data_IF_108767911883
#
_entry.id   IF_108767911883
#
_cell.length_a   1.000
_cell.length_b   1.000
_cell.length_c   1.000
_cell.angle_alpha   90.00
_cell.angle_beta   90.00
_cell.angle_gamma   90.00
#
_symmetry.space_group_name_H-M   'P 1'
#
loop_
_entity.id
_entity.type
_entity.pdbx_description
1 polymer ?
#
# COMPACT_ATOMS: atom_id res chain seq x y z
N UNK A 1 55.56 -3.50 51.56
CA UNK A 1 53.80 -3.90 51.99
C UNK A 1 52.80 -2.84 50.84
N UNK A 2 53.01 -1.59 50.80
CA UNK A 2 52.41 -0.71 50.66
C UNK A 2 52.36 -0.79 48.99
N UNK A 3 53.51 -1.00 48.43
CA UNK A 3 53.93 -0.79 46.54
C UNK A 3 52.97 -2.09 45.88
N UNK A 4 52.60 -3.29 46.83
CA UNK A 4 52.13 -4.31 46.43
C UNK A 4 50.36 -4.18 46.19
N UNK A 5 50.04 -3.50 47.36
CA UNK A 5 48.45 -3.27 47.32
C UNK A 5 48.35 -2.06 45.88
N UNK A 6 48.94 -1.33 45.84
CA UNK A 6 48.58 -0.52 44.65
C UNK A 6 48.80 -1.31 43.27
N UNK A 7 49.78 -1.81 42.89
CA UNK A 7 49.40 -2.66 42.30
C UNK A 7 48.58 -3.72 41.75
N UNK A 8 48.03 -3.98 42.84
CA UNK A 8 46.71 -5.31 42.86
C UNK A 8 45.75 -4.44 42.26
N UNK A 9 45.67 -3.01 42.83
CA UNK A 9 44.55 -2.41 42.72
C UNK A 9 44.04 -1.71 40.97
N UNK A 10 45.55 -1.63 40.65
CA UNK A 10 45.60 -0.73 38.92
C UNK A 10 45.08 -2.14 38.28
N UNK A 11 44.92 -3.52 38.92
CA UNK A 11 45.20 -4.50 37.59
C UNK A 11 43.48 -4.80 38.08
N UNK A 12 43.01 -4.68 39.39
CA UNK A 12 41.62 -4.37 39.10
C UNK A 12 40.21 -3.85 38.12
N UNK A 13 40.93 -2.22 38.27
CA UNK A 13 40.89 -1.27 37.06
C UNK A 13 40.82 -1.53 36.12
N UNK A 14 41.72 -1.97 35.62
CA UNK A 14 41.99 -2.38 34.12
C UNK A 14 40.92 -3.89 33.95
N UNK A 15 40.64 -4.55 34.39
CA UNK A 15 39.65 -5.23 33.95
C UNK A 15 38.42 -5.23 34.10
N UNK A 16 38.05 -4.31 35.15
CA UNK A 16 36.54 -3.74 35.33
C UNK A 16 36.83 -2.96 33.98
N UNK A 17 37.72 -2.24 33.44
CA UNK A 17 37.54 -1.39 32.23
C UNK A 17 37.23 -2.39 31.12
N UNK A 18 38.09 -3.65 31.00
CA UNK A 18 37.68 -4.30 29.81
C UNK A 18 36.52 -5.16 29.92
N UNK A 19 35.76 -5.28 31.17
CA UNK A 19 34.51 -5.54 31.35
C UNK A 19 33.43 -4.78 30.92
N UNK A 20 33.68 -3.49 30.98
CA UNK A 20 32.46 -2.45 30.40
C UNK A 20 33.07 -2.20 28.83
N UNK A 21 33.99 -2.29 28.10
CA UNK A 21 34.14 -2.30 26.92
C UNK A 21 33.17 -3.36 26.06
N UNK A 22 32.69 -4.55 26.59
CA UNK A 22 31.96 -5.61 25.93
C UNK A 22 30.40 -5.48 25.84
N UNK A 23 29.80 -4.55 26.84
CA UNK A 23 28.34 -4.05 26.54
C UNK A 23 28.15 -3.39 25.92
N UNK A 24 28.41 -3.65 23.99
CA UNK A 24 28.15 -3.68 22.72
C UNK A 24 26.54 -3.47 23.38
N UNK A 25 25.70 -2.63 23.21
CA UNK A 25 23.93 -2.53 22.90
C UNK A 25 24.38 -3.59 21.73
N UNK A 26 24.18 -4.81 21.80
CA UNK A 26 23.16 -5.61 20.66
C UNK A 26 21.83 -5.10 20.22
N UNK A 27 22.42 -3.99 19.05
CA UNK A 27 20.71 -3.02 18.31
C UNK A 27 19.77 -4.68 18.59
N UNK A 28 18.64 -4.64 18.77
CA UNK A 28 18.07 -5.76 19.07
C UNK A 28 17.51 -5.56 17.06
N UNK A 29 17.04 -6.99 16.96
CA UNK A 29 16.98 -6.69 15.57
C UNK A 29 15.46 -5.99 15.16
N UNK A 30 15.05 -5.27 14.14
CA UNK A 30 14.09 -4.76 14.53
C UNK A 30 12.80 -5.75 12.93
N UNK A 31 11.93 -5.77 13.36
CA UNK A 31 11.23 -6.26 11.91
C UNK A 31 9.89 -5.45 11.82
N UNK A 32 9.90 -4.44 10.57
CA UNK A 32 9.19 -3.57 10.21
C UNK A 32 8.97 -2.02 10.92
N UNK A 33 10.27 -2.32 11.76
CA UNK A 33 10.23 -0.99 12.53
C UNK A 33 10.87 -1.15 13.98
N UNK A 34 10.06 -2.31 14.36
CA UNK A 34 9.90 -2.75 15.89
C UNK A 34 10.10 -3.77 16.44
N UNK A 35 11.29 -4.35 17.18
CA UNK A 35 11.83 -5.52 18.12
C UNK A 35 10.87 -6.52 18.47
N UNK A 36 9.58 -5.84 19.08
CA UNK A 36 8.35 -6.30 19.51
C UNK A 36 7.64 -7.61 18.15
N UNK A 37 7.55 -6.69 16.92
CA UNK A 37 7.10 -7.48 15.83
C UNK A 37 7.12 -8.85 15.51
N UNK A 38 9.11 -8.48 15.75
CA UNK A 38 9.91 -10.02 15.52
C UNK A 38 9.12 -11.42 15.60
N UNK A 39 8.60 -11.31 16.41
CA UNK A 39 8.03 -12.88 17.48
C UNK A 39 6.88 -12.81 17.19
N UNK A 40 6.10 -11.84 16.54
CA UNK A 40 4.26 -11.95 16.55
C UNK A 40 4.24 -12.75 15.48
N UNK A 41 3.11 -13.77 15.11
CA UNK A 41 2.77 -14.02 14.25
C UNK A 41 2.03 -13.07 13.17
N UNK A 42 2.21 -13.11 11.60
CA UNK A 42 1.83 -12.37 10.80
C UNK A 42 -0.28 -11.96 11.16
N UNK A 43 -0.42 -13.02 11.33
CA UNK A 43 -1.83 -12.57 11.74
C UNK A 43 -2.15 -11.80 12.39
N UNK A 44 -1.29 -11.76 13.32
CA UNK A 44 -1.78 -10.91 15.03
C UNK A 44 -0.90 -9.20 15.21
N UNK A 45 -0.82 -8.93 13.97
CA UNK A 45 -0.07 -7.65 13.32
C UNK A 45 -1.13 -6.42 12.67
N UNK A 46 -1.47 -5.04 13.23
CA UNK A 46 -1.80 -4.48 12.01
C UNK A 46 -0.86 -3.80 11.09
N UNK A 47 -1.09 -3.77 9.97
CA UNK A 47 0.38 -3.20 9.04
C UNK A 47 -0.46 -1.73 8.25
N UNK A 48 0.26 -0.63 8.47
CA UNK A 48 -0.03 0.68 8.29
C UNK A 48 -0.35 0.16 6.61
N UNK A 49 -1.55 0.24 5.89
CA UNK A 49 -1.97 0.26 4.79
C UNK A 49 -2.35 1.80 3.88
N UNK A 50 -2.29 1.63 2.17
CA UNK A 50 -2.62 2.48 1.90
C UNK A 50 -3.69 1.87 0.36
N UNK A 51 -4.94 2.39 0.66
CA UNK A 51 -5.39 2.14 -0.56
C UNK A 51 -5.05 2.84 -1.80
N UNK A 52 -5.29 2.14 -3.14
CA UNK A 52 -4.86 2.99 -4.22
C UNK A 52 -3.85 3.10 -4.04
N UNK A 53 -2.28 3.01 -3.49
CA UNK A 53 -0.71 3.65 -3.55
C UNK A 53 -0.64 3.84 -4.73
N UNK A 54 -0.81 3.58 -5.72
CA UNK A 54 -0.37 3.59 -6.36
C UNK A 54 -0.90 5.08 -7.37
N UNK A 55 -2.15 5.29 -6.85
CA UNK A 55 -2.86 6.51 -7.46
C UNK A 55 -2.63 7.82 -7.01
N UNK A 56 -1.51 8.36 -7.27
CA UNK A 56 -0.87 9.36 -7.31
C UNK A 56 -0.77 10.32 -8.06
N UNK A 57 -1.22 11.34 -8.04
CA UNK A 57 -1.29 13.16 -9.46
C UNK A 57 -1.88 13.86 -8.39
N UNK A 58 -1.08 14.70 -8.14
CA UNK A 58 -1.61 16.05 -7.28
C UNK A 58 -2.46 16.76 -8.10
N UNK A 59 -2.96 16.69 -9.21
CA UNK A 59 -3.36 17.11 -10.28
C UNK A 59 -4.64 16.72 -10.68
N UNK A 60 -5.32 15.47 -10.09
CA UNK A 60 -6.14 13.91 -10.39
C UNK A 60 -6.82 14.16 -9.60
N UNK A 61 -8.15 14.35 -9.29
CA UNK A 61 -9.65 14.31 -8.72
C UNK A 61 -9.41 12.68 -7.71
N UNK A 62 -8.81 12.01 -9.09
CA UNK A 62 -9.14 10.47 -8.75
C UNK A 62 -7.61 10.04 -7.87
N UNK A 63 -6.82 11.04 -7.23
CA UNK A 63 -5.82 10.57 -6.40
C UNK A 63 -6.20 10.39 -5.18
N UNK A 64 -5.77 8.89 -4.93
CA UNK A 64 -5.93 8.31 -3.28
C UNK A 64 -4.71 9.16 -2.81
N UNK A 65 -3.69 9.53 -3.03
CA UNK A 65 -2.68 9.43 -1.98
C UNK A 65 -1.91 10.89 -2.63
N UNK A 66 -0.98 11.41 -1.80
CA UNK A 66 -0.79 12.96 -1.97
C UNK A 66 1.19 12.39 -2.35
N UNK A 67 1.60 10.89 -1.94
CA UNK A 67 2.83 10.78 -1.75
C UNK A 67 3.00 9.60 -2.84
N UNK A 68 4.15 9.58 -3.48
CA UNK A 68 4.62 8.21 -4.12
C UNK A 68 4.66 6.58 -3.55
N UNK A 69 4.88 5.92 -3.90
CA UNK A 69 5.12 4.91 -3.53
C UNK A 69 6.29 4.70 -2.65
N UNK A 70 7.48 5.08 -3.23
CA UNK A 70 8.46 5.69 -2.66
C UNK A 70 9.02 6.30 -1.14
N UNK A 71 8.03 7.17 -0.82
CA UNK A 71 7.71 8.19 -0.07
C UNK A 71 6.82 6.98 1.12
N UNK A 72 5.91 6.41 0.42
CA UNK A 72 4.84 5.59 1.17
C UNK A 72 5.81 4.46 1.82
N UNK A 73 6.77 3.86 1.41
CA UNK A 73 8.07 2.52 1.71
C UNK A 73 8.47 3.04 2.54
N UNK A 74 9.25 4.68 2.53
CA UNK A 74 10.50 5.27 3.58
C UNK A 74 9.16 5.84 4.15
N UNK A 75 8.12 6.20 4.55
CA UNK A 75 7.54 6.45 5.46
C UNK A 75 7.50 5.68 6.68
N UNK A 76 7.10 4.42 6.05
CA UNK A 76 6.85 3.10 6.94
C UNK A 76 5.60 2.41 6.35
N UNK A 77 4.66 2.96 5.65
CA UNK A 77 3.82 1.84 5.29
C UNK A 77 4.33 0.29 4.73
N UNK A 78 3.45 -0.63 4.82
CA UNK A 78 3.66 -2.17 4.72
C UNK A 78 2.83 -2.78 3.79
N UNK A 79 1.60 -2.38 3.62
CA UNK A 79 0.65 -2.86 2.20
C UNK A 79 0.02 -1.90 1.43
N UNK A 80 0.30 -2.26 0.49
CA UNK A 80 -0.14 -1.28 -0.37
C UNK A 80 -1.20 -1.91 -1.27
N UNK A 81 -2.38 -2.02 -1.56
CA UNK A 81 -3.71 -1.95 -2.72
C UNK A 81 -3.76 -1.50 -3.80
N UNK A 82 -2.79 -2.36 -4.97
CA UNK A 82 -2.80 -1.62 -6.42
C UNK A 82 -4.06 -2.49 -7.41
N UNK A 83 -4.44 -1.72 -7.92
CA UNK A 83 -5.51 -1.93 -9.36
C UNK A 83 -5.02 -2.50 -10.46
N UNK A 84 -5.11 -3.70 -11.06
CA UNK A 84 -3.98 -4.05 -12.36
C UNK A 84 -5.41 -4.09 -13.44
N UNK A 85 -4.93 -3.58 -14.76
CA UNK A 85 -5.60 -3.26 -15.55
C UNK A 85 -4.68 -3.37 -17.06
N UNK A 86 -5.39 -3.44 -17.91
CA UNK A 86 -4.48 -3.83 -19.60
C UNK A 86 -4.79 -2.63 -20.06
N UNK A 87 -3.34 -2.06 -20.63
CA UNK A 87 -3.36 -1.00 -20.73
C UNK A 87 -4.18 -0.61 -22.14
N UNK A 88 -4.62 0.75 -22.34
CA UNK A 88 -5.45 1.48 -23.02
C UNK A 88 -4.25 1.23 -24.42
N UNK A 89 -4.99 0.38 -25.32
CA UNK A 89 -3.84 -0.02 -26.84
C UNK A 89 -5.01 1.71 -27.69
N UNK A 90 -3.98 1.67 -28.77
CA UNK A 90 -4.32 2.62 -29.70
C UNK A 90 -5.84 1.93 -30.76
N UNK A 91 -5.77 0.16 -30.79
CA UNK A 91 -6.95 0.18 -30.84
C UNK A 91 -7.95 -0.35 -30.25
N UNK A 92 -7.69 -0.07 -28.66
CA UNK A 92 -9.11 -0.48 -27.73
C UNK A 92 -9.73 1.28 -28.08
N UNK A 93 -8.57 1.95 -28.37
CA UNK A 93 -9.67 3.27 -28.05
C UNK A 93 -9.91 3.41 -29.73
N UNK A 94 -9.48 3.13 -31.03
CA UNK A 94 -10.10 3.16 -31.68
C UNK A 94 -11.45 1.90 -32.78
N UNK A 95 -11.51 1.26 -31.65
CA UNK A 95 -12.70 0.31 -31.18
C UNK A 95 -13.78 0.76 -30.59
N UNK A 96 -13.44 1.65 -29.18
CA UNK A 96 -13.95 2.75 -28.67
C UNK A 96 -14.67 3.54 -29.76
N UNK A 97 -14.27 3.99 -30.92
CA UNK A 97 -14.33 5.39 -31.55
C UNK A 97 -14.94 4.50 -32.64
N UNK A 98 -14.98 3.58 -33.28
CA UNK A 98 -15.30 2.61 -34.57
C UNK A 98 -16.21 1.15 -33.96
N UNK A 99 -17.68 1.20 -33.69
CA UNK A 99 -18.40 0.26 -33.94
C UNK A 99 -18.47 -0.98 -35.37
N UNK A 100 -17.46 -1.14 -36.31
CA UNK A 100 -16.94 -1.94 -36.81
C UNK A 100 -16.17 -2.91 -36.52
N UNK A 101 -16.66 -4.77 -36.48
CA UNK A 101 -16.27 -5.40 -36.26
C UNK A 101 -14.87 -5.87 -37.72
N UNK A 102 -14.05 -5.72 -37.11
CA UNK A 102 -13.17 -6.88 -38.08
C UNK A 102 -11.75 -7.49 -36.36
N UNK A 103 -11.95 -8.55 -36.35
CA UNK A 103 -11.05 -9.71 -35.34
C UNK A 103 -9.51 -9.86 -36.02
N UNK A 104 -8.53 -9.01 -36.03
CA UNK A 104 -7.23 -9.77 -36.21
C UNK A 104 -6.59 -10.11 -34.63
N UNK A 105 -6.63 -11.26 -33.98
CA UNK A 105 -6.15 -11.70 -33.56
C UNK A 105 -4.54 -11.80 -33.44
N UNK A 106 -3.87 -11.01 -32.76
CA UNK A 106 -2.33 -10.58 -32.55
C UNK A 106 -2.38 -11.11 -31.17
N UNK A 107 -1.11 -12.30 -31.30
CA UNK A 107 -0.57 -13.06 -29.67
C UNK A 107 0.18 -11.77 -29.35
N UNK A 108 -0.26 -11.38 -28.37
CA UNK A 108 0.96 -10.13 -27.60
C UNK A 108 1.47 -10.58 -26.88
N UNK A 109 3.06 -10.28 -26.57
CA UNK A 109 3.75 -10.55 -25.75
C UNK A 109 3.24 -10.23 -24.33
N UNK A 110 4.37 -10.68 -23.13
CA UNK A 110 4.02 -10.82 -21.66
C UNK A 110 2.82 -9.37 -21.52
N UNK A 111 1.72 -9.81 -20.78
CA UNK A 111 0.72 -8.72 -20.31
C UNK A 111 1.27 -7.65 -19.80
N UNK A 112 1.30 -6.45 -20.38
CA UNK A 112 1.47 -4.96 -19.79
C UNK A 112 0.62 -5.06 -19.01
N UNK A 113 0.65 -5.07 -17.74
CA UNK A 113 -0.25 -4.93 -16.82
C UNK A 113 0.18 -3.02 -16.44
N UNK A 114 -0.63 -2.49 -16.31
CA UNK A 114 -0.82 -0.98 -15.93
C UNK A 114 -1.46 -0.54 -14.46
N UNK A 115 -1.36 -0.32 -14.15
CA UNK A 115 -1.71 0.50 -12.80
C UNK A 115 -2.57 1.54 -13.14
N UNK A 116 -4.37 1.44 -12.86
CA UNK A 116 -4.99 1.98 -12.73
C UNK A 116 -6.26 2.66 -12.15
N UNK A 117 -6.38 3.57 -11.74
CA UNK A 117 -7.50 3.99 -10.73
C UNK A 117 -8.71 4.21 -11.63
N UNK A 118 -9.98 2.89 -11.37
CA UNK A 118 -11.42 3.08 -11.97
C UNK A 118 -11.05 2.45 -13.52
N UNK A 119 -10.47 3.59 -14.06
CA UNK A 119 -10.17 3.25 -15.68
C UNK A 119 -8.74 3.60 -15.89
N UNK A 120 -8.36 3.41 -17.00
CA UNK A 120 -6.67 3.82 -17.33
C UNK A 120 -7.00 5.50 -18.06
N UNK A 121 -8.27 5.36 -18.18
CA UNK A 121 -8.61 7.50 -19.38
C UNK A 121 -8.73 8.03 -17.82
N UNK A 122 -8.90 7.94 -16.47
CA UNK A 122 -9.30 8.45 -15.22
C UNK A 122 -7.46 8.85 -14.53
N UNK A 123 -7.19 8.04 -14.92
CA UNK A 123 -5.80 7.65 -13.66
C UNK A 123 -5.13 6.42 -14.17
N UNK A 124 -3.79 6.67 -15.48
CA UNK A 124 -3.01 5.69 -15.40
C UNK A 124 -1.65 6.52 -15.15
N UNK A 125 -1.11 5.37 -14.47
CA UNK A 125 0.45 5.77 -13.24
C UNK A 125 1.17 5.32 -13.91
N UNK A 126 1.20 3.96 -14.75
CA UNK A 126 1.96 3.18 -15.68
C UNK A 126 2.56 1.74 -15.40
N UNK A 127 3.19 1.50 -15.92
CA UNK A 127 3.51 -0.16 -15.80
C UNK A 127 3.38 -0.71 -14.52
N UNK A 128 3.08 -1.65 -13.85
CA UNK A 128 2.93 -2.21 -12.72
C UNK A 128 4.63 -2.77 -12.77
N UNK A 129 5.01 -3.30 -13.71
CA UNK A 129 6.53 -4.06 -13.47
C UNK A 129 7.51 -2.95 -12.86
N UNK A 130 7.36 -1.56 -13.40
CA UNK A 130 8.21 -0.24 -13.32
C UNK A 130 7.92 -0.01 -11.36
N UNK A 131 6.36 -0.45 -11.17
CA UNK A 131 5.69 -0.24 -9.43
C UNK A 131 6.99 -1.33 -8.72
N UNK A 132 6.50 -2.60 -9.42
CA UNK A 132 7.72 -3.35 -8.69
C UNK A 132 8.66 -3.42 -8.41
N UNK A 133 9.32 -2.48 -9.58
CA UNK A 133 11.36 -2.85 -9.41
C UNK A 133 11.06 -1.50 -8.45
N UNK A 134 10.49 -0.37 -7.71
CA UNK A 134 10.77 0.08 -6.55
C UNK A 134 10.32 -1.01 -5.56
N UNK A 135 9.64 -1.97 -5.47
CA UNK A 135 9.28 -2.98 -4.24
C UNK A 135 10.92 -3.56 -4.01
N UNK A 136 11.66 -3.89 -4.92
CA UNK A 136 12.38 -4.54 -5.22
C UNK A 136 13.90 -3.85 -4.66
N UNK A 137 14.19 -2.40 -5.09
CA UNK A 137 15.22 -1.71 -4.31
C UNK A 137 14.92 -1.34 -2.98
N UNK A 138 13.29 -1.53 -2.51
CA UNK A 138 13.06 -1.02 -1.30
C UNK A 138 13.64 -2.67 -0.31
N UNK A 139 13.61 -3.55 -1.03
CA UNK A 139 13.57 -5.41 -0.18
C UNK A 139 15.26 -5.25 -0.06
N UNK A 140 15.79 -4.80 -1.29
CA UNK A 140 17.84 -4.85 -1.47
C UNK A 140 17.97 -4.38 -0.30
N UNK A 141 17.37 -3.12 0.29
CA UNK A 141 17.76 -2.18 1.01
C UNK A 141 17.23 -2.43 2.64
N UNK A 142 16.42 -3.12 2.62
CA UNK A 142 15.58 -3.06 3.92
C UNK A 142 15.69 -4.53 4.09
N UNK A 143 16.77 -5.55 4.82
CA UNK A 143 16.50 -7.02 4.82
C UNK A 143 15.75 -7.07 6.19
N UNK A 144 15.22 -6.33 6.97
CA UNK A 144 13.92 -6.73 8.08
C UNK A 144 12.59 -6.45 7.40
N UNK A 145 12.52 -6.33 6.31
CA UNK A 145 10.87 -5.63 5.89
C UNK A 145 10.27 -6.87 5.39
N UNK A 146 8.98 -6.58 5.92
CA UNK A 146 8.29 -7.68 4.89
C UNK A 146 6.59 -6.95 4.60
N UNK A 147 6.30 -6.97 2.98
CA UNK A 147 5.73 -6.16 2.67
C UNK A 147 4.50 -6.90 1.85
N UNK A 148 2.97 -6.62 2.36
CA UNK A 148 2.04 -6.86 1.29
C UNK A 148 1.74 -6.63 0.56
N UNK A 149 1.15 -7.16 -0.93
CA UNK A 149 0.40 -6.21 -1.64
C UNK A 149 -0.94 -6.87 -2.35
N UNK A 150 -1.48 -6.63 -1.91
CA UNK A 150 -3.56 -6.66 -2.20
C UNK A 150 -3.53 -6.10 -4.11
N UNK A 151 -3.78 -7.02 -4.69
CA UNK A 151 -3.78 -6.52 -5.81
C UNK A 151 -5.73 -7.03 -6.75
N UNK A 152 -6.11 -5.91 -6.77
CA UNK A 152 -7.60 -5.64 -7.62
C UNK A 152 -7.69 -6.14 -8.93
N UNK A 153 -7.42 -7.55 -9.72
CA UNK A 153 -7.27 -7.96 -10.66
C UNK A 153 -8.54 -7.33 -11.59
N UNK A 154 -8.87 -6.29 -12.01
CA UNK A 154 -10.40 -5.97 -12.58
C UNK A 154 -10.21 -6.83 -13.80
N UNK A 155 -8.86 -7.05 -14.95
CA UNK A 155 -8.66 -7.59 -16.15
C UNK A 155 -8.65 -8.74 -16.00
N UNK A 156 -8.65 -9.27 -15.28
CA UNK A 156 -9.04 -10.89 -14.58
C UNK A 156 -7.69 -11.32 -15.37
N UNK A 157 -6.23 -11.16 -14.70
CA UNK A 157 -5.34 -11.28 -15.88
C UNK A 157 -4.67 -13.08 -14.94
N UNK A 158 -4.42 -13.94 -15.87
CA UNK A 158 -3.70 -15.14 -15.56
C UNK A 158 -2.85 -15.06 -13.65
N UNK A 159 -2.92 -15.83 -13.29
CA UNK A 159 -1.94 -15.88 -12.19
C UNK A 159 0.00 -16.43 -12.74
N UNK A 160 -0.30 -16.57 -13.65
CA UNK A 160 0.95 -16.69 -14.85
C UNK A 160 0.83 -15.19 -15.20
N UNK A 161 0.77 -14.83 -15.64
CA UNK A 161 0.96 -13.42 -16.35
C UNK A 161 1.48 -12.69 -15.15
N UNK A 162 0.60 -12.63 -13.74
CA UNK A 162 1.14 -12.00 -12.52
C UNK A 162 2.05 -12.05 -12.52
N UNK A 163 2.58 -13.12 -12.13
CA UNK A 163 3.83 -13.74 -11.64
C UNK A 163 5.20 -13.51 -12.65
N UNK A 164 4.85 -13.56 -13.62
CA UNK A 164 5.62 -13.11 -15.07
C UNK A 164 5.99 -11.38 -14.60
N UNK A 165 5.28 -10.36 -14.33
CA UNK A 165 5.48 -9.53 -14.06
C UNK A 165 6.25 -9.13 -12.63
N UNK A 166 6.39 -10.18 -11.53
CA UNK A 166 7.39 -10.08 -10.67
C UNK A 166 8.75 -10.62 -11.01
N UNK A 167 8.67 -11.49 -12.12
CA UNK A 167 9.95 -12.16 -12.31
C UNK A 167 10.33 -11.15 -13.40
N UNK A 168 9.88 -10.60 -14.22
CA UNK A 168 10.65 -9.72 -15.05
C UNK A 168 11.13 -8.33 -14.27
N UNK A 169 10.16 -7.80 -12.56
CA UNK A 169 10.81 -7.40 -11.57
C UNK A 169 12.26 -7.58 -10.84
N UNK A 170 12.31 -8.57 -10.97
CA UNK A 170 13.65 -9.28 -10.30
C UNK A 170 12.89 -9.41 -9.11
N UNK A 171 11.37 -10.20 -8.74
CA UNK A 171 11.26 -10.25 -7.61
C UNK A 171 10.76 -11.72 -6.64
N UNK A 172 10.87 -12.85 -7.73
CA UNK A 172 10.46 -13.94 -8.21
C UNK A 172 11.13 -14.40 -6.32
N UNK A 173 12.41 -14.13 -6.37
CA UNK A 173 13.09 -14.55 -4.92
C UNK A 173 12.68 -14.25 -3.61
N UNK A 174 12.06 -13.11 -3.76
CA UNK A 174 11.35 -12.00 -2.28
C UNK A 174 9.79 -13.06 -1.99
N UNK A 175 8.94 -13.33 -2.87
CA UNK A 175 7.55 -14.16 -2.77
C UNK A 175 7.42 -14.63 -1.87
N UNK A 176 6.37 -14.89 -0.94
CA UNK A 176 6.17 -15.68 -0.03
C UNK A 176 5.40 -16.75 -0.71
N UNK A 177 5.59 -17.93 -0.38
CA UNK A 177 4.78 -19.05 -0.71
C UNK A 177 4.28 -19.79 0.33
N UNK A 178 2.54 -19.66 0.48
CA UNK A 178 1.68 -20.35 1.98
C UNK A 178 2.20 -21.90 1.81
N UNK A 179 2.00 -22.10 0.78
CA UNK A 179 2.42 -24.12 0.63
C UNK A 179 3.79 -24.65 1.49
N UNK A 180 4.67 -23.35 1.85
CA UNK A 180 5.80 -24.04 2.52
C UNK A 180 5.41 -23.81 4.01
N UNK A 181 4.26 -23.57 4.18
CA UNK A 181 3.96 -23.61 6.07
C UNK A 181 2.79 -24.24 6.07
N UNK A 182 2.52 -25.80 6.48
CA UNK A 182 1.44 -26.50 6.68
C UNK A 182 0.32 -25.75 7.31
N UNK A 183 0.17 -25.28 8.66
CA UNK A 183 -0.65 -24.53 9.29
C UNK A 183 -1.08 -23.18 8.98
N UNK A 184 -0.97 -22.62 8.04
CA UNK A 184 -1.60 -21.56 7.21
C UNK A 184 -2.95 -22.11 6.53
N UNK A 185 -2.61 -23.31 6.01
CA UNK A 185 -3.68 -23.81 5.55
C UNK A 185 -4.85 -24.86 5.93
N UNK A 186 -4.60 -24.98 7.04
CA UNK A 186 -5.00 -26.01 8.29
C UNK A 186 -5.63 -25.44 9.41
N UNK A 187 -4.89 -24.47 10.10
CA UNK A 187 -5.12 -23.88 10.95
C UNK A 187 -5.10 -22.29 11.01
N UNK A 188 -5.23 -21.51 10.19
CA UNK A 188 -4.63 -20.24 10.00
C UNK A 188 -3.70 -19.73 10.21
N UNK A 189 -3.11 -20.41 10.54
CA UNK A 189 -1.56 -20.05 12.00
C UNK A 189 -0.43 -19.17 11.01
N UNK A 190 -0.47 -18.17 10.77
CA UNK A 190 0.55 -17.60 10.01
C UNK A 190 2.33 -17.31 10.66
N UNK A 191 3.31 -17.29 10.03
CA UNK A 191 4.24 -17.47 10.46
C UNK A 191 4.71 -16.06 11.10
N UNK A 192 5.35 -16.43 12.45
CA UNK A 192 6.19 -15.09 12.29
C UNK A 192 6.59 -14.08 11.62
N UNK A 193 6.99 -12.48 11.87
CA UNK A 193 7.74 -11.81 11.21
C UNK A 193 9.30 -12.48 11.02
N UNK A 194 9.82 -12.46 12.13
CA UNK A 194 11.40 -13.06 11.78
C UNK A 194 11.29 -14.72 11.36
N UNK A 195 9.92 -15.37 11.08
CA UNK A 195 10.48 -16.76 10.11
C UNK A 195 9.87 -16.14 9.12
N UNK A 196 9.54 -15.34 8.30
CA UNK A 196 9.41 -14.70 7.13
C UNK A 196 10.75 -14.51 6.97
N UNK A 197 11.21 -13.55 7.45
CA UNK A 197 12.48 -12.72 7.29
C UNK A 197 13.33 -13.47 6.75
N UNK A 198 13.91 -14.87 7.81
CA UNK A 198 14.93 -15.37 7.97
C UNK A 198 14.88 -16.26 6.51
N UNK A 199 13.41 -17.11 5.84
CA UNK A 199 13.92 -17.23 4.65
C UNK A 199 13.84 -16.48 3.26
N UNK A 200 14.10 -15.18 3.59
CA UNK A 200 14.58 -14.22 2.10
C UNK A 200 13.42 -13.87 1.49
N UNK A 201 12.13 -14.63 1.71
CA UNK A 201 10.64 -14.85 1.27
C UNK A 201 9.61 -13.55 2.00
N UNK A 202 10.28 -11.84 1.67
CA UNK A 202 9.40 -11.21 2.56
C UNK A 202 8.52 -10.27 1.52
N UNK A 203 8.10 -10.49 0.81
CA UNK A 203 6.81 -10.18 0.00
C UNK A 203 5.11 -11.12 -0.22
N UNK A 204 4.82 -10.43 0.29
CA UNK A 204 3.62 -11.56 0.50
C UNK A 204 2.35 -10.87 -0.36
N UNK A 205 1.79 -11.97 -1.29
CA UNK A 205 0.92 -11.09 -2.42
C UNK A 205 -0.34 -11.95 -2.72
N UNK A 206 -1.39 -11.03 -2.55
CA UNK A 206 -2.90 -11.25 -2.44
C UNK A 206 -3.16 -10.63 -4.04
N UNK A 207 -4.29 -11.71 -4.24
CA UNK A 207 -4.61 -11.35 -5.17
C UNK A 207 -6.35 -11.61 -5.43
N UNK A 208 -7.28 -10.71 -5.77
CA UNK A 208 -8.61 -11.14 -6.19
C UNK A 208 -9.34 -11.56 -6.88
N UNK A 209 -8.55 -12.10 -7.94
CA UNK A 209 -8.91 -13.44 -8.66
C UNK A 209 -7.83 -13.87 -8.94
N UNK A 210 -7.46 -15.26 -8.90
CA UNK A 210 -6.44 -16.80 -9.18
C UNK A 210 -6.89 -17.55 -10.10
N UNK A 211 -6.42 -18.50 -10.62
CA UNK A 211 -6.69 -19.40 -11.81
C UNK A 211 -5.87 -20.26 -11.63
N UNK A 212 -4.75 -20.37 -10.63
CA UNK A 212 -3.56 -21.72 -10.99
C UNK A 212 -2.95 -21.50 -10.07
N UNK A 213 -3.68 -21.63 -8.59
CA UNK A 213 -3.00 -21.83 -7.35
C UNK A 213 -1.92 -22.93 -7.42
N UNK A 214 -1.82 -23.55 -8.02
CA UNK A 214 -1.16 -25.13 -7.94
C UNK A 214 0.53 -24.90 -8.48
N UNK A 215 0.46 -23.55 -9.73
CA UNK A 215 1.62 -23.82 -10.18
C UNK A 215 2.42 -22.36 -9.63
N UNK A 216 1.52 -21.65 -9.29
CA UNK A 216 1.87 -20.29 -9.09
C UNK A 216 1.03 -20.15 -7.32
N UNK A 217 1.73 -20.92 -6.51
CA UNK A 217 1.10 -20.73 -4.85
C UNK A 217 1.45 -19.45 -4.14
N UNK A 218 2.53 -18.78 -4.74
CA UNK A 218 2.70 -16.92 -4.37
C UNK A 218 1.99 -15.86 -4.69
N UNK A 219 1.01 -16.06 -6.08
CA UNK A 219 -0.38 -15.25 -6.29
C UNK A 219 -1.63 -16.05 -5.35
N UNK A 220 -1.48 -15.53 -3.78
CA UNK A 220 -2.62 -15.98 -2.90
C UNK A 220 -4.02 -15.67 -3.36
N UNK A 221 -4.83 -16.08 -3.05
CA UNK A 221 -5.95 -15.77 -2.95
C UNK A 221 -6.68 -14.91 -2.45
N UNK A 222 -7.09 -13.90 -2.64
CA UNK A 222 -7.13 -13.19 -1.46
C UNK A 222 -8.71 -13.61 -0.74
N UNK A 223 -9.34 -14.08 -1.59
CA UNK A 223 -11.02 -13.90 -0.88
C UNK A 223 -10.55 -15.45 0.40
N UNK A 224 -9.68 -16.35 -0.15
CA UNK A 224 -9.53 -17.40 0.99
C UNK A 224 -8.89 -17.02 2.45
N UNK A 225 -8.05 -15.90 2.14
CA UNK A 225 -7.92 -15.23 3.66
C UNK A 225 -8.29 -14.13 3.96
N UNK A 226 -8.21 -13.31 3.08
CA UNK A 226 -8.68 -12.18 3.64
C UNK A 226 -10.39 -12.10 3.58
N UNK A 227 -10.40 -11.09 4.69
CA UNK A 227 -12.05 -10.41 5.20
C UNK A 227 -11.67 -8.88 4.86
N UNK A 228 -13.01 -8.40 4.50
CA UNK A 228 -12.84 -6.74 4.44
C UNK A 228 -14.09 -6.03 4.78
N UNK A 229 -13.94 -5.11 6.24
CA UNK A 229 -15.16 -4.05 5.89
C UNK A 229 -15.39 -3.32 4.71
N UNK A 230 -16.25 -2.89 4.59
CA UNK A 230 -17.60 -2.04 3.72
C UNK A 230 -16.38 -0.97 2.86
N UNK A 231 -16.01 -0.69 1.85
CA UNK A 231 -14.88 -0.05 0.81
C UNK A 231 -16.43 1.30 0.23
N UNK A 232 -17.62 0.64 0.59
CA UNK A 232 -18.42 1.89 -0.47
C UNK A 232 -19.36 3.21 0.91
N UNK A 233 -18.30 3.63 1.38
CA UNK A 233 -17.81 4.44 2.73
C UNK A 233 -18.22 6.08 2.10
N UNK A 234 -19.99 6.27 1.18
CA UNK A 234 -20.18 8.06 0.91
C UNK A 234 -19.79 8.73 2.44
N UNK A 235 -19.24 9.82 1.84
CA UNK A 235 -19.10 10.73 3.17
C UNK A 235 -19.44 12.29 2.17
N UNK A 236 -20.40 12.97 2.34
CA UNK A 236 -19.95 14.11 2.21
C UNK A 236 -19.77 15.54 3.00
N UNK A 237 -18.58 14.99 4.30
CA UNK A 237 -18.32 15.26 5.31
C UNK A 237 -17.43 16.57 4.85
N UNK A 238 -17.99 17.88 5.54
CA UNK A 238 -17.29 19.26 5.35
C UNK A 238 -16.98 19.37 6.89
N UNK A 239 -17.14 18.68 7.90
CA UNK A 239 -17.30 19.35 9.24
C UNK A 239 -17.00 17.80 9.97
N UNK A 240 -15.94 17.78 10.96
CA UNK A 240 -15.56 16.78 12.42
C UNK A 240 -16.73 15.90 12.94
N UNK A 241 -17.82 17.23 12.91
CA UNK A 241 -19.07 16.82 13.95
C UNK A 241 -20.02 15.56 13.18
N UNK A 242 -19.87 15.15 11.95
CA UNK A 242 -20.80 14.12 11.53
C UNK A 242 -19.85 12.55 11.07
N UNK A 243 -19.39 11.90 11.86
CA UNK A 243 -18.28 11.19 11.55
C UNK A 243 -18.79 9.77 10.74
N UNK A 244 -18.07 9.64 9.55
CA UNK A 244 -18.26 8.26 8.59
C UNK A 244 -19.36 7.35 8.90
N UNK A 245 -20.05 6.94 9.01
CA UNK A 245 -21.18 5.56 9.37
C UNK A 245 -20.07 4.62 8.79
N UNK A 246 -19.18 3.97 9.47
CA UNK A 246 -17.96 2.91 9.41
C UNK A 246 -18.77 1.73 10.46
N UNK A 247 -18.35 0.58 9.22
CA UNK A 247 -19.21 -0.84 10.38
C UNK A 247 -17.84 -1.87 10.23
N UNK A 248 -18.30 -2.84 11.20
CA UNK A 248 -17.30 -3.89 10.98
C UNK A 248 -17.94 -5.08 10.63
N UNK A 249 -18.56 -5.14 9.07
CA UNK A 249 -19.25 -5.83 8.39
C UNK A 249 -18.71 -6.52 7.45
N UNK A 250 -18.30 -7.87 7.42
CA UNK A 250 -16.92 -8.19 6.73
C UNK A 250 -17.85 -8.92 5.51
N UNK A 251 -16.58 -8.95 4.34
CA UNK A 251 -16.84 -9.94 3.53
C UNK A 251 -15.24 -10.23 2.86
N UNK A 252 -15.74 -11.71 2.27
CA UNK A 252 -16.35 -13.08 2.92
C UNK A 252 -15.99 -12.85 4.33
N UNK A 253 -17.87 -13.96 4.12
CA UNK A 253 -18.32 -14.36 6.06
C UNK A 253 -18.08 -15.87 5.62
N UNK A 254 -17.80 -16.57 6.41
CA UNK A 254 -17.29 -16.06 7.72
C UNK A 254 -15.71 -15.47 7.86
N UNK A 255 -15.55 -15.11 8.65
CA UNK A 255 -13.87 -13.99 8.94
C UNK A 255 -12.63 -15.54 8.47
N UNK A 256 -12.16 -14.56 7.82
CA UNK A 256 -11.13 -15.14 7.47
C UNK A 256 -9.99 -14.78 8.00
N UNK A 257 -8.59 -15.19 8.09
CA UNK A 257 -7.31 -15.28 9.51
C UNK A 257 -6.83 -13.90 9.15
N UNK A 258 -6.76 -13.09 8.36
CA UNK A 258 -6.47 -11.67 8.08
C UNK A 258 -7.93 -11.08 7.32
N UNK A 259 -7.70 -9.49 8.14
CA UNK A 259 -8.84 -8.70 7.69
C UNK A 259 -7.97 -7.10 7.31
N UNK A 260 -8.72 -6.99 6.22
CA UNK A 260 -8.17 -5.48 5.96
C UNK A 260 -10.01 -4.56 6.57
N UNK A 261 -9.38 -3.44 7.18
CA UNK A 261 -10.15 -2.27 7.61
C UNK A 261 -10.24 -1.20 6.91
N UNK A 262 -10.90 -0.80 5.69
CA UNK A 262 -11.00 -0.11 4.69
C UNK A 262 -11.33 1.44 5.07
N UNK A 263 -10.21 2.41 6.01
CA UNK A 263 -10.41 3.30 7.10
C UNK A 263 -10.64 4.54 5.89
N UNK A 264 -11.34 4.42 4.88
CA UNK A 264 -11.68 5.75 3.99
C UNK A 264 -12.72 6.16 3.51
N UNK A 265 -13.11 7.48 2.59
CA UNK A 265 -14.34 7.72 2.40
C UNK A 265 -14.16 7.96 0.74
N UNK A 266 -15.26 8.36 -0.07
CA UNK A 266 -15.44 8.56 -1.17
C UNK A 266 -16.38 9.46 -1.02
N UNK A 267 -16.51 10.58 -2.46
CA UNK A 267 -16.92 11.59 -2.52
C UNK A 267 -17.60 11.11 -4.36
N UNK A 268 -19.06 11.45 -4.20
CA UNK A 268 -19.76 11.24 -5.83
C UNK A 268 -19.14 12.79 -6.24
N UNK A 269 -18.99 12.59 -7.54
CA UNK A 269 -18.49 13.63 -8.60
C UNK A 269 -19.32 13.34 -10.62
N UNK A 270 -19.73 14.61 -10.59
CA UNK A 270 -20.46 14.45 -11.68
C UNK A 270 -18.87 15.63 -13.15
N UNK A 271 -18.11 14.47 -14.22
CA UNK A 271 -17.89 14.77 -14.89
C UNK A 271 -18.34 14.24 -15.98
N UNK A 272 -18.77 15.27 -16.97
CA UNK A 272 -19.77 15.33 -18.17
C UNK A 272 -20.91 15.06 -17.63
N UNK A 273 -20.93 13.80 -18.06
CA UNK A 273 -22.30 13.27 -18.07
C UNK A 273 -22.43 11.83 -16.71
N UNK A 274 -21.28 11.69 -16.73
CA UNK A 274 -20.87 10.35 -15.90
C UNK A 274 -20.78 10.88 -13.93
N UNK A 275 -21.02 10.02 -12.89
CA UNK A 275 -20.88 10.32 -11.95
C UNK A 275 -19.68 8.89 -11.63
N UNK A 276 -18.81 9.70 -10.93
CA UNK A 276 -17.49 8.75 -10.66
C UNK A 276 -17.41 8.90 -9.04
N UNK A 277 -17.12 7.90 -8.54
CA UNK A 277 -16.77 7.72 -6.86
C UNK A 277 -15.17 8.23 -6.87
N UNK A 278 -14.67 9.18 -6.05
CA UNK A 278 -13.62 9.73 -6.49
C UNK A 278 -13.17 9.91 -4.48
N UNK A 279 -12.04 9.69 -4.10
CA UNK A 279 -11.39 10.31 -2.83
C UNK A 279 -11.65 11.30 -2.22
N UNK A 280 -12.37 11.47 -1.23
CA UNK A 280 -12.74 12.76 -0.50
C UNK A 280 -11.46 13.12 -0.01
N UNK A 281 -10.31 13.76 -0.37
CA UNK A 281 -9.44 14.50 -0.07
C UNK A 281 -9.83 15.63 1.31
N UNK A 282 -11.13 16.43 1.05
CA UNK A 282 -11.28 17.50 2.57
C UNK A 282 -12.25 16.75 3.67
N UNK A 283 -12.50 15.40 3.25
CA UNK A 283 -12.87 15.00 4.53
C UNK A 283 -11.60 14.17 5.66
N UNK A 284 -10.25 13.94 4.88
CA UNK A 284 -9.32 13.03 5.32
C UNK A 284 -8.47 13.48 6.45
N UNK A 285 -8.72 15.00 6.82
CA UNK A 285 -8.38 15.35 8.22
C UNK A 285 -8.95 15.04 9.13
N UNK A 286 -10.23 14.68 9.28
CA UNK A 286 -11.03 14.26 10.23
C UNK A 286 -11.38 12.69 10.36
N UNK A 287 -11.48 12.02 8.86
CA UNK A 287 -11.28 10.64 9.21
C UNK A 287 -10.26 10.12 9.45
N UNK A 288 -9.20 10.75 9.07
CA UNK A 288 -7.62 10.06 9.44
C UNK A 288 -6.93 10.45 10.74
N UNK A 289 -7.85 10.87 11.68
CA UNK A 289 -7.17 10.87 12.84
C UNK A 289 -7.28 9.69 13.95
N UNK A 290 -6.46 9.92 15.00
CA UNK A 290 -5.95 8.43 15.89
C UNK A 290 -7.47 7.98 16.39
N UNK A 291 -8.32 9.02 16.77
CA UNK A 291 -9.41 8.53 17.63
C UNK A 291 -10.87 7.79 17.09
N UNK A 292 -10.61 8.68 15.31
CA UNK A 292 -11.68 7.60 14.28
C UNK A 292 -11.10 6.56 13.79
N UNK A 293 -10.41 6.78 14.06
CA UNK A 293 -9.08 5.14 13.42
C UNK A 293 -9.58 4.11 14.88
N UNK A 294 -9.41 4.30 15.98
CA UNK A 294 -9.42 3.70 17.13
C UNK A 294 -10.65 2.87 17.71
N UNK A 295 -11.43 4.03 17.05
CA UNK A 295 -13.11 3.75 16.91
C UNK A 295 -13.47 3.00 16.13
N UNK A 296 -12.93 2.88 14.44
CA UNK A 296 -13.78 1.93 13.47
C UNK A 296 -12.95 0.90 13.87
N UNK A 297 -11.46 0.58 14.27
CA UNK A 297 -11.17 -0.30 14.58
C UNK A 297 -11.98 -1.01 15.80
N UNK A 298 -12.68 -0.45 16.75
CA UNK A 298 -13.02 -0.98 18.29
C UNK A 298 -14.54 -1.55 17.90
N UNK A 299 -14.82 -0.96 16.72
CA UNK A 299 -16.20 -1.77 16.21
C UNK A 299 -16.33 -3.24 15.74
N UNK A 300 -15.11 -3.69 15.54
CA UNK A 300 -14.74 -5.34 15.21
C UNK A 300 -14.63 -5.76 16.44
N UNK A 301 -14.11 -5.30 17.36
CA UNK A 301 -13.56 -6.07 18.44
C UNK A 301 -14.51 -6.95 19.05
N UNK A 302 -16.00 -6.34 19.08
CA UNK A 302 -17.09 -7.19 19.74
C UNK A 302 -17.71 -8.42 19.49
N UNK A 303 -16.65 -8.35 18.00
CA UNK A 303 -16.92 -9.29 16.89
C UNK A 303 -15.94 -10.70 16.58
N UNK A 304 -15.33 -10.30 18.14
CA UNK A 304 -13.28 -11.10 17.76
C UNK A 304 -12.37 -10.66 16.45
N UNK A 305 -12.87 -9.71 16.16
CA UNK A 305 -11.98 -9.45 14.62
C UNK A 305 -10.96 -8.28 14.94
N UNK A 306 -10.04 -9.08 14.49
CA UNK A 306 -8.54 -8.03 14.73
C UNK A 306 -8.38 -7.64 13.34
N UNK A 307 -7.82 -6.61 12.90
CA UNK A 307 -8.02 -5.86 11.71
C UNK A 307 -6.57 -5.67 11.12
N UNK A 308 -5.91 -6.70 10.59
CA UNK A 308 -4.33 -6.53 10.22
C UNK A 308 -3.52 -5.66 9.07
N UNK A 309 -4.87 -5.07 8.42
CA UNK A 309 -4.52 -3.89 7.01
C UNK A 309 -5.28 -3.04 7.77
N UNK A 310 -4.63 -1.63 8.03
CA UNK A 310 -5.69 -0.48 7.94
C UNK A 310 -5.22 0.78 7.18
N UNK A 311 -6.54 0.12 5.87
CA UNK A 311 -6.15 0.63 4.83
C UNK A 311 -6.94 2.96 4.98
N UNK A 312 -5.69 3.30 4.21
CA UNK A 312 -6.34 5.03 4.62
C UNK A 312 -6.07 5.48 2.43
N UNK A 313 -6.94 6.72 2.74
CA UNK A 313 -6.19 7.62 1.23
C UNK A 313 -5.62 8.27 2.32
N UNK A 314 -4.85 9.05 1.68
CA UNK A 314 -4.19 10.20 2.00
C UNK A 314 -3.52 10.11 3.54
N UNK A 315 -2.97 8.76 3.49
CA UNK A 315 -1.94 8.35 4.21
C UNK A 315 -1.23 9.12 5.57
N UNK A 316 -0.73 9.86 4.75
CA UNK A 316 0.16 11.63 5.03
C UNK A 316 -0.39 12.77 5.70
N UNK A 317 -1.85 12.33 5.78
CA UNK A 317 -2.68 13.21 6.13
C UNK A 317 -3.28 12.39 8.15
N UNK A 318 -2.93 13.13 8.97
CA UNK A 318 -3.82 12.34 10.51
C UNK A 318 -2.87 11.39 10.97
N UNK A 319 -3.01 10.36 11.33
CA UNK A 319 -2.38 9.84 12.08
C UNK A 319 -2.55 8.00 12.11
N UNK A 320 -2.19 7.34 10.77
CA UNK A 320 -2.20 6.45 10.44
C UNK A 320 -1.18 5.88 11.63
N UNK A 321 0.17 5.93 11.21
CA UNK A 321 1.41 5.29 11.72
C UNK A 321 1.07 5.32 13.72
N UNK A 322 0.34 6.29 14.13
CA UNK A 322 0.19 6.36 15.50
C UNK A 322 -1.26 5.41 16.12
N UNK A 323 -2.27 5.20 15.15
CA UNK A 323 -2.77 4.43 15.24
C UNK A 323 -2.52 2.83 14.59
N UNK A 324 -1.93 2.42 13.89
CA UNK A 324 -1.58 0.95 13.90
C UNK A 324 -0.55 0.83 15.05
N UNK A 325 0.41 1.45 15.47
CA UNK A 325 1.33 1.59 17.17
C UNK A 325 0.44 1.07 17.87
N UNK A 326 -0.26 2.16 18.39
CA UNK A 326 -1.04 2.09 19.46
C UNK A 326 -2.56 0.24 18.88
N UNK A 327 -2.65 0.18 17.96
CA UNK A 327 -3.75 -1.55 17.82
C UNK A 327 -2.86 -2.64 18.01
N UNK A 328 -1.04 -2.31 17.74
CA UNK A 328 0.12 -2.92 18.09
C UNK A 328 0.47 -3.25 19.46
N UNK A 329 0.14 -2.24 20.20
CA UNK A 329 0.23 -1.90 21.38
C UNK A 329 1.71 -1.97 21.62
N UNK A 330 2.33 -0.95 20.77
CA UNK A 330 3.43 -0.40 20.53
C UNK A 330 3.75 0.86 20.94
N UNK A 331 4.74 1.23 21.90
CA UNK A 331 5.15 3.18 22.14
C UNK A 331 5.20 3.70 20.42
N UNK A 332 4.66 4.23 19.63
CA UNK A 332 4.56 4.99 18.79
C UNK A 332 6.05 5.78 18.13
N UNK A 333 6.92 5.47 17.69
CA UNK A 333 8.08 5.95 17.05
C UNK A 333 8.59 6.07 15.70
N UNK A 334 8.02 7.28 15.20
CA UNK A 334 8.25 7.51 13.70
C UNK A 334 9.40 6.54 12.59
N UNK A 335 8.84 5.82 12.08
CA UNK A 335 9.54 4.95 11.48
C UNK A 335 10.31 5.07 10.07
N UNK A 336 11.21 5.80 10.07
CA UNK A 336 11.15 6.14 8.77
C UNK A 336 12.72 5.55 7.90
N UNK A 337 12.94 5.15 6.43
CA UNK A 337 14.19 4.77 5.98
C UNK A 337 13.91 5.81 4.81
N UNK A 338 15.55 5.90 3.92
CA UNK A 338 15.91 6.81 3.20
C UNK A 338 16.26 5.55 2.37
N UNK A 339 15.70 4.98 1.58
CA UNK A 339 16.19 4.22 0.56
C UNK A 339 15.93 5.18 -0.90
N UNK A 340 15.13 5.99 -1.06
CA UNK A 340 15.07 6.76 -1.97
C UNK A 340 15.46 7.48 -1.64
N UNK A 341 16.19 8.59 -2.39
CA UNK A 341 16.35 10.06 -2.56
C UNK A 341 14.91 11.10 -2.60
N UNK A 342 15.01 11.65 -1.41
CA UNK A 342 14.31 12.97 -1.23
C UNK A 342 14.62 13.78 -1.95
N UNK A 343 12.99 14.23 -2.68
CA UNK A 343 13.18 15.27 -3.76
C UNK A 343 13.48 16.29 -2.61
N UNK A 344 14.32 17.03 -2.59
CA UNK A 344 14.80 18.25 -2.07
C UNK A 344 13.78 19.23 -2.80
N UNK A 345 12.72 19.55 -2.06
CA UNK A 345 12.14 21.03 -2.54
C UNK A 345 12.71 21.67 -1.82
N UNK A 346 13.90 22.32 -2.97
CA UNK A 346 14.40 23.51 -2.66
C UNK A 346 13.30 24.75 -2.78
N UNK A 347 12.87 24.78 -1.98
CA UNK A 347 12.36 26.85 -1.51
C UNK A 347 12.98 27.54 -1.92
N UNK A 348 13.85 27.70 -2.86
CA UNK A 348 14.10 28.79 -3.31
C UNK A 348 13.26 30.13 -3.57
N UNK A 349 13.48 30.98 -1.99
CA UNK A 349 13.31 32.33 -2.04
C UNK A 349 13.58 33.02 -3.52
N UNK A 350 12.89 33.33 -4.68
CA UNK A 350 13.33 34.09 -5.22
C UNK A 350 12.25 35.15 -5.65
N UNK A 351 12.69 36.10 -5.09
CA UNK A 351 11.55 37.60 -5.35
C UNK A 351 10.59 37.71 -6.34
N UNK A 352 9.38 37.89 -6.16
CA UNK A 352 8.41 38.17 -7.14
C UNK A 352 8.55 38.63 -8.29
N UNK A 353 7.81 37.62 -9.34
CA UNK A 353 7.65 38.04 -10.83
C UNK A 353 5.95 37.18 -10.51
N UNK A 354 5.05 38.55 -10.78
CA UNK A 354 3.63 38.23 -10.99
C UNK A 354 3.20 36.46 -11.75
N UNK A 355 2.47 35.82 -11.28
CA UNK A 355 1.82 34.52 -11.71
C UNK A 355 1.11 35.23 -13.23
N UNK A 356 1.64 34.42 -13.83
CA UNK A 356 1.15 34.53 -15.22
C UNK A 356 -0.21 34.06 -15.07
N UNK A 357 -1.27 35.12 -15.59
CA UNK A 357 -2.77 34.82 -15.09
C UNK A 357 -3.36 33.79 -16.57
N UNK A 358 -3.39 32.58 -16.25
CA UNK A 358 -4.18 31.42 -16.86
C UNK A 358 -6.01 32.19 -17.57
N UNK A 359 -5.66 32.90 -18.67
CA UNK A 359 -7.47 33.18 -18.92
C UNK A 359 -8.59 31.76 -19.29
N UNK A 360 -9.30 32.01 -18.84
CA UNK A 360 -10.20 30.63 -19.34
C UNK A 360 -10.36 30.29 -20.14
N UNK A 361 -10.44 30.73 -21.43
CA UNK A 361 -10.21 30.14 -22.40
C UNK A 361 -9.20 28.73 -23.17
N UNK A 362 -8.56 28.72 -22.58
CA UNK A 362 -7.18 26.98 -22.66
C UNK A 362 -7.91 26.08 -21.87
N UNK A 363 -9.11 26.05 -20.69
CA UNK A 363 -9.63 24.84 -20.39
C UNK A 363 -10.83 24.90 -21.42
N UNK A 364 -11.80 25.33 -21.84
CA UNK A 364 -12.94 25.22 -22.73
C UNK A 364 -12.39 24.88 -24.11
N UNK A 365 -11.22 24.97 -24.70
CA UNK A 365 -10.37 24.24 -25.67
C UNK A 365 -10.30 22.51 -25.60
N UNK A 366 -10.01 22.44 -24.29
CA UNK A 366 -9.94 20.86 -24.04
C UNK A 366 -11.35 19.66 -23.83
N UNK A 367 -11.72 20.85 -23.27
CA UNK A 367 -13.83 20.50 -23.16
C UNK A 367 -14.28 20.33 -24.29
N UNK A 368 -13.84 21.57 -25.29
CA UNK A 368 -14.58 21.63 -26.79
C UNK A 368 -14.41 20.63 -27.58
N UNK A 369 -13.24 20.21 -27.50
CA UNK A 369 -12.47 18.42 -28.32
C UNK A 369 -13.09 17.30 -27.49
N UNK A 370 -12.93 17.18 -26.26
CA UNK A 370 -14.20 16.22 -25.52
C UNK A 370 -15.59 16.11 -25.98
N UNK A 371 -15.96 16.98 -26.20
CA UNK A 371 -18.09 17.31 -26.06
C UNK A 371 -18.05 17.09 -27.90
N UNK A 372 -17.40 17.28 -28.79
CA UNK A 372 -16.89 16.96 -30.15
C UNK A 372 -16.95 15.59 -30.35
N UNK A 373 -16.02 14.85 -29.39
CA UNK A 373 -16.10 13.47 -29.67
C UNK A 373 -17.44 12.44 -28.90
N UNK A 374 -18.16 13.36 -28.18
CA UNK A 374 -19.16 12.81 -27.64
C UNK A 374 -20.62 13.15 -28.30
N UNK A 375 -20.56 14.13 -28.99
CA UNK A 375 -21.86 14.14 -29.99
C UNK A 375 -21.69 13.57 -31.08
N UNK A 376 -20.71 12.96 -31.43
CA UNK A 376 -20.52 12.28 -32.83
C UNK A 376 -20.86 10.29 -32.37
N UNK A 377 -21.03 10.48 -31.47
CA UNK A 377 -21.64 9.06 -30.91
C UNK A 377 -23.51 8.89 -30.45
N UNK A 378 -24.16 9.88 -30.34
CA UNK A 378 -25.22 10.29 -30.24
C UNK A 378 -26.07 10.01 -32.14
N UNK A 379 -25.65 9.61 -32.96
CA UNK A 379 -26.19 9.06 -34.23
C UNK A 379 -26.45 7.53 -34.75
#
# INVERSE_FOLDING_TARGET
MLFQFISSLKNVYVLAALLNSHLTSSQSIKCNGYSELCNRPYSSIAFPATHNSFAYDTNNIASNQNKPITAQLDDGVRAFMLDLHKPLSASSLQAALSSNNNKRQQTLPVANIELCHTTCLLLDTGSFVKTLSLFKTYLDANKNEVITLILENYDNFASSEIYSNFQNAGLSDYLFNPNSYSNITSNAVWPTLNQIISTGKRLIVFSSTTNDATNYPQIINQSAYISQTSFEVASSLTSPQTPPNFSCIITPSPKKSLVILNHFVFVNKLIGTVTYEVPNANASAYVNTLDSTISHFNLCSPLSIFANFIAFDFYDVGDLFKAVASINNLSFSQQTTNTFPQSVSTSKSTNSTPPLSFTPNSILSFFALLLSVLSVLNL
#
